data_IF_218476287088
#
_entry.id   IF_218476287088
#
_cell.length_a   1.000
_cell.length_b   1.000
_cell.length_c   1.000
_cell.angle_alpha   90.00
_cell.angle_beta   90.00
_cell.angle_gamma   90.00
#
_symmetry.space_group_name_H-M   'P 1'
#
loop_
_entity.id
_entity.type
_entity.pdbx_description
1 polymer ?
#
# COMPACT_ATOMS: atom_id res chain seq x y z
N UNK A 1 -5.41 -22.08 -24.36
CA UNK A 1 -4.10 -22.40 -23.25
C UNK A 1 -3.89 -21.03 -22.76
N UNK A 2 -4.38 -19.93 -21.57
CA UNK A 2 -4.73 -19.80 -20.51
C UNK A 2 -5.54 -18.78 -20.11
N UNK A 3 -6.63 -18.47 -20.91
CA UNK A 3 -7.37 -17.26 -20.95
C UNK A 3 -8.45 -17.63 -19.83
N UNK A 4 -8.16 -17.78 -18.74
CA UNK A 4 -9.57 -18.48 -17.48
C UNK A 4 -9.07 -17.62 -16.23
N UNK A 5 -8.58 -16.53 -15.66
CA UNK A 5 -9.30 -16.26 -14.96
C UNK A 5 -9.75 -14.18 -14.82
N UNK A 6 -10.85 -14.29 -15.99
CA UNK A 6 -11.44 -13.06 -15.43
C UNK A 6 -13.13 -13.45 -15.61
N UNK A 7 -13.50 -14.57 -14.53
CA UNK A 7 -14.91 -14.60 -13.84
C UNK A 7 -15.30 -13.97 -13.04
N UNK A 8 -15.88 -12.79 -13.22
CA UNK A 8 -16.37 -12.28 -12.17
C UNK A 8 -17.03 -12.26 -10.66
N UNK A 9 -15.88 -11.13 -10.03
CA UNK A 9 -16.18 -11.46 -8.94
C UNK A 9 -17.27 -10.22 -8.50
N UNK A 10 -18.43 -10.63 -9.18
CA UNK A 10 -19.96 -9.93 -8.82
C UNK A 10 -20.49 -10.60 -7.32
N UNK A 11 -20.57 -9.63 -6.58
CA UNK A 11 -20.79 -9.76 -5.27
C UNK A 11 -20.47 -9.24 -4.41
N UNK A 12 -19.58 -8.37 -4.41
CA UNK A 12 -19.36 -7.18 -3.03
C UNK A 12 -18.65 -5.52 -3.57
N UNK A 13 -19.02 -4.85 -2.66
CA UNK A 13 -18.16 -3.33 -3.55
C UNK A 13 -16.82 -3.41 -4.00
N UNK A 14 -16.22 -3.44 -5.09
CA UNK A 14 -14.84 -3.66 -5.73
C UNK A 14 -13.88 -3.16 -5.09
N UNK A 15 -13.14 -4.17 -4.27
CA UNK A 15 -12.07 -4.20 -3.55
C UNK A 15 -11.12 -3.50 -4.22
N UNK A 16 -11.03 -2.10 -3.93
CA UNK A 16 -9.60 -1.24 -4.11
C UNK A 16 -8.29 -1.46 -3.68
N UNK A 17 -7.65 -1.62 -4.65
CA UNK A 17 -6.07 -1.45 -4.03
C UNK A 17 -4.98 -0.48 -4.26
N UNK A 18 -4.41 -0.33 -3.46
CA UNK A 18 -3.45 0.59 -4.32
C UNK A 18 -1.65 0.43 -3.38
N UNK A 19 -0.48 0.32 -4.67
CA UNK A 19 0.86 0.16 -3.94
C UNK A 19 1.61 1.40 -4.10
N UNK A 20 2.62 1.33 -3.12
CA UNK A 20 3.52 2.16 -2.81
C UNK A 20 5.04 1.57 -2.82
N UNK A 21 5.75 2.11 -3.57
CA UNK A 21 7.34 1.52 -2.94
C UNK A 21 7.68 2.92 -2.27
N UNK A 22 8.58 2.30 -0.81
CA UNK A 22 8.93 3.29 -0.36
C UNK A 22 10.42 2.49 -0.04
N UNK A 23 11.47 3.92 -0.48
CA UNK A 23 13.34 3.26 -0.77
C UNK A 23 13.53 3.12 0.52
N UNK A 24 13.11 2.72 2.09
CA UNK A 24 13.03 2.84 3.26
C UNK A 24 12.90 1.38 3.79
N UNK A 25 13.92 1.20 4.79
CA UNK A 25 13.55 -0.05 6.11
C UNK A 25 12.44 -0.05 6.38
N UNK A 26 11.52 -1.18 6.59
CA UNK A 26 10.57 -1.38 7.06
C UNK A 26 10.59 -0.78 8.42
N UNK A 27 11.24 -1.60 9.76
CA UNK A 27 11.53 -1.16 10.96
C UNK A 27 11.15 0.51 11.13
N UNK A 28 11.20 1.46 10.41
CA UNK A 28 11.33 3.21 10.26
C UNK A 28 9.78 3.07 10.52
N UNK A 29 8.70 2.53 8.70
CA UNK A 29 7.64 2.77 8.88
C UNK A 29 6.74 1.67 9.99
N UNK A 30 7.10 0.47 10.32
CA UNK A 30 6.18 -0.01 10.92
C UNK A 30 5.74 0.53 12.09
N UNK A 31 6.28 1.32 12.69
CA UNK A 31 5.42 1.84 13.78
C UNK A 31 3.77 2.80 13.31
N UNK A 32 4.71 3.79 12.28
CA UNK A 32 3.55 4.96 11.94
C UNK A 32 2.41 3.98 10.92
N UNK A 33 2.97 3.33 10.01
CA UNK A 33 2.15 2.47 9.43
C UNK A 33 0.99 1.46 10.49
N UNK A 34 0.80 0.90 11.83
CA UNK A 34 0.07 0.49 12.53
C UNK A 34 -0.86 1.70 13.31
N UNK A 35 -0.34 2.70 13.17
CA UNK A 35 -1.06 3.63 13.43
C UNK A 35 -1.95 4.01 13.06
N UNK A 36 -1.36 3.93 11.51
CA UNK A 36 -2.42 4.45 10.39
C UNK A 36 -3.63 3.42 9.75
N UNK A 37 -3.39 1.91 10.15
CA UNK A 37 -3.92 1.01 10.30
C UNK A 37 -4.89 0.90 11.06
N UNK A 38 -4.48 1.77 12.93
CA UNK A 38 -5.52 1.39 13.81
C UNK A 38 -6.18 2.56 13.76
N UNK A 39 -6.32 3.63 12.92
CA UNK A 39 -7.09 4.82 12.54
C UNK A 39 -7.81 4.45 11.60
N UNK A 40 -7.37 3.79 10.53
CA UNK A 40 -8.01 3.22 9.53
C UNK A 40 -8.88 1.89 9.68
N UNK A 41 -9.46 1.58 10.46
CA UNK A 41 -10.22 -0.26 10.71
C UNK A 41 -10.75 -0.72 9.29
N UNK A 42 -11.20 0.51 8.41
CA UNK A 42 -12.01 -0.40 7.27
C UNK A 42 -10.73 -0.17 6.31
N UNK A 43 -9.90 -0.42 6.14
CA UNK A 43 -8.81 -0.52 5.26
C UNK A 43 -7.57 -1.21 5.97
N UNK A 44 -7.53 -2.10 4.53
CA UNK A 44 -6.27 -3.08 5.24
C UNK A 44 -4.71 -2.78 4.38
N UNK A 45 -3.74 -2.61 5.69
CA UNK A 45 -2.51 -2.23 5.19
C UNK A 45 -1.65 -3.01 5.63
N UNK A 46 -0.88 -3.74 4.23
CA UNK A 46 -0.05 -4.48 4.33
C UNK A 46 1.40 -4.21 3.88
N UNK A 47 2.90 -4.39 4.98
CA UNK A 47 4.06 -3.82 4.39
C UNK A 47 4.97 -5.16 4.42
N UNK A 48 5.43 -4.80 2.82
CA UNK A 48 6.32 -6.17 2.09
C UNK A 48 7.93 -5.23 2.11
N UNK A 49 8.77 -5.86 3.05
CA UNK A 49 10.13 -5.65 2.70
C UNK A 49 10.81 -5.97 1.25
N UNK A 50 11.42 -5.48 0.56
CA UNK A 50 12.17 -5.83 -0.10
C UNK A 50 13.66 -5.30 -0.24
N UNK A 51 14.59 -6.03 -0.93
CA UNK A 51 16.08 -6.07 -1.29
C UNK A 51 16.41 -5.42 -2.95
N UNK A 52 16.87 -4.29 -3.44
CA UNK A 52 17.04 -4.57 -4.63
C UNK A 52 18.36 -3.77 -4.57
N UNK A 53 19.75 -4.39 -5.38
CA UNK A 53 20.74 -3.43 -5.98
C UNK A 53 21.68 -2.75 -4.53
N UNK A 54 21.77 -3.85 -3.34
CA UNK A 54 22.04 -3.57 -2.09
C UNK A 54 21.42 -2.40 -1.34
N UNK A 55 20.34 -1.70 -1.71
CA UNK A 55 19.48 -1.00 -0.71
C UNK A 55 17.97 -2.15 -0.40
N UNK A 56 17.57 -1.80 0.91
CA UNK A 56 16.61 -1.75 1.28
C UNK A 56 15.64 -1.42 0.97
N UNK A 57 14.14 -1.62 0.64
CA UNK A 57 12.83 -0.42 0.92
C UNK A 57 11.39 -1.60 1.30
N UNK A 58 10.71 -0.91 1.42
CA UNK A 58 9.31 -1.68 1.90
C UNK A 58 8.49 -1.08 1.05
N UNK A 59 7.22 -2.12 0.27
CA UNK A 59 6.35 -1.84 -0.55
C UNK A 59 5.29 -2.08 0.34
N UNK A 60 4.39 -1.02 0.75
CA UNK A 60 2.79 -1.13 1.19
C UNK A 60 2.35 -0.92 0.08
N UNK A 61 0.95 -2.12 0.52
CA UNK A 61 -0.16 -2.42 -0.28
C UNK A 61 -1.27 -1.83 0.49
N UNK A 62 -1.89 -1.17 0.10
CA UNK A 62 -3.16 -0.44 1.02
C UNK A 62 -4.87 -1.03 0.30
N UNK A 63 -5.62 -1.80 1.12
CA UNK A 63 -6.88 -2.40 0.34
C UNK A 63 -7.71 -1.85 1.12
N UNK A 64 -9.03 -1.12 0.70
CA UNK A 64 -9.98 -1.36 1.01
C UNK A 64 -11.50 -1.45 -0.12
N UNK A 65 -12.98 -1.42 0.53
CA UNK A 65 -13.67 -1.04 -0.08
C UNK A 65 -14.17 0.36 -0.39
N UNK A 66 -13.68 1.64 -0.03
CA UNK A 66 -13.57 2.98 -0.34
C UNK A 66 -12.66 3.71 -0.90
N UNK A 67 -12.78 3.62 -1.86
CA UNK A 67 -11.52 4.65 -2.78
C UNK A 67 -10.85 5.70 -2.31
N UNK A 68 -11.99 6.85 -1.38
CA UNK A 68 -11.60 8.08 -0.56
C UNK A 68 -10.31 7.48 0.31
N UNK A 69 -10.97 6.45 1.09
CA UNK A 69 -9.87 5.80 2.58
C UNK A 69 -8.72 4.92 1.85
N UNK A 70 -8.63 4.48 0.89
CA UNK A 70 -7.33 4.16 -0.23
C UNK A 70 -6.55 5.31 0.01
N UNK A 71 -7.31 6.67 -0.84
CA UNK A 71 -6.37 7.67 -0.93
C UNK A 71 -5.75 8.54 0.09
N UNK A 72 -6.72 8.49 1.17
CA UNK A 72 -6.48 9.14 2.46
C UNK A 72 -4.89 8.78 3.12
N UNK A 73 -5.14 7.02 3.36
CA UNK A 73 -4.51 6.05 3.82
C UNK A 73 -3.33 6.28 2.98
N UNK A 74 -2.93 6.35 2.07
CA UNK A 74 -1.75 6.97 0.73
C UNK A 74 -1.12 7.69 0.84
N UNK A 75 -2.27 9.05 1.06
CA UNK A 75 -1.52 10.65 1.31
C UNK A 75 -0.81 10.41 2.81
N UNK A 76 -1.38 9.57 3.68
CA UNK A 76 -1.02 9.90 5.24
C UNK A 76 0.56 9.04 5.25
N UNK A 77 0.55 7.68 4.04
CA UNK A 77 1.62 7.45 4.11
C UNK A 77 2.86 8.19 3.48
N UNK A 78 2.22 9.15 2.77
CA UNK A 78 3.04 9.76 1.38
C UNK A 78 3.77 11.13 2.51
N UNK A 79 2.83 11.51 2.98
CA UNK A 79 3.46 12.66 4.28
C UNK A 79 4.08 12.20 5.29
N UNK A 80 4.39 10.95 5.58
CA UNK A 80 4.85 10.16 6.85
C UNK A 80 6.40 10.17 6.41
N UNK A 81 6.56 9.76 5.07
CA UNK A 81 7.92 9.07 4.85
C UNK A 81 8.61 10.09 3.95
N UNK A 82 7.86 11.28 3.39
CA UNK A 82 8.30 12.49 3.32
C UNK A 82 8.72 13.50 4.23
N UNK A 83 8.39 13.52 5.60
CA UNK A 83 8.85 13.39 6.53
C UNK A 83 10.12 13.33 7.50
N UNK A 84 10.23 11.94 6.49
CA UNK A 84 12.20 11.17 6.56
C UNK A 84 12.83 11.52 5.30
N UNK A 85 12.54 12.60 4.67
CA UNK A 85 13.26 12.92 3.18
C UNK A 85 13.05 11.99 1.95
N UNK A 86 12.32 10.74 1.83
CA UNK A 86 12.03 9.71 1.06
C UNK A 86 10.91 10.41 0.53
N UNK A 87 11.15 10.06 -0.92
CA UNK A 87 9.60 9.94 -2.09
C UNK A 87 9.49 8.82 -2.35
N UNK A 88 8.15 8.75 -1.72
CA UNK A 88 7.67 7.58 -2.15
C UNK A 88 6.97 7.27 -3.66
N UNK A 89 7.28 6.28 -4.56
CA UNK A 89 6.97 5.68 -5.50
C UNK A 89 5.59 4.89 -5.96
N UNK A 90 4.41 6.00 -6.55
CA UNK A 90 3.10 5.14 -6.26
C UNK A 90 3.95 3.58 -7.67
N UNK A 91 3.47 2.65 -7.26
CA UNK A 91 3.41 1.35 -8.09
C UNK A 91 1.94 1.19 -8.28
N UNK A 92 1.21 1.92 -9.86
CA UNK A 92 0.12 1.72 -10.02
C UNK A 92 -0.12 0.13 -10.67
N UNK A 93 0.55 -1.03 -10.35
CA UNK A 93 0.25 -2.39 -10.46
C UNK A 93 -1.30 -2.78 -10.19
N UNK A 94 -1.80 -2.36 -10.46
CA UNK A 94 -3.32 -2.50 -10.98
C UNK A 94 -3.48 -3.84 -11.77
N UNK A 95 -3.92 -4.89 -11.22
CA UNK A 95 -4.30 -6.15 -11.43
C UNK A 95 -5.23 -6.42 -11.33
#
# INVERSE_FOLDING_TARGET
MLESLRHSLDGGAPMRSASLTVPMPESALAGDLGRIADAAKDVQIGSYPYYREGRVGLHVVVRSTDEKRIKQVVEDIKSVVSGFGVTPVDDPREG
#
